data_IF_951841855703
#
_entry.id   IF_951841855703
#
_cell.length_a   1.000
_cell.length_b   1.000
_cell.length_c   1.000
_cell.angle_alpha   90.00
_cell.angle_beta   90.00
_cell.angle_gamma   90.00
#
_symmetry.space_group_name_H-M   'P 1'
#
loop_
_entity.id
_entity.type
_entity.pdbx_description
1 polymer ?
#
# COMPACT_ATOMS: atom_id res chain seq x y z
N UNK A 1 -0.10 -1.50 -14.65
CA UNK A 1 -1.04 -1.75 -13.33
C UNK A 1 -1.87 -0.66 -12.99
N UNK A 2 -3.11 -1.05 -13.04
CA UNK A 2 -3.66 0.31 -12.14
C UNK A 2 -3.05 0.76 -10.74
N UNK A 3 -2.89 2.27 -10.13
CA UNK A 3 -2.62 2.62 -8.66
C UNK A 3 -3.10 1.61 -7.59
N UNK A 4 -4.54 1.66 -7.68
CA UNK A 4 -5.28 0.70 -6.52
C UNK A 4 -4.59 -0.39 -6.56
N UNK A 5 -4.60 -1.40 -7.81
CA UNK A 5 -3.92 -3.03 -7.82
C UNK A 5 -2.65 -2.93 -6.79
N UNK A 6 -1.75 -2.20 -7.73
CA UNK A 6 -0.39 -1.99 -6.82
C UNK A 6 -0.36 -1.70 -5.24
N UNK A 7 -1.21 -0.79 -5.25
CA UNK A 7 -1.39 -0.35 -3.38
C UNK A 7 -1.56 -1.68 -2.87
N UNK A 8 -2.51 -2.48 -2.92
CA UNK A 8 -3.79 -3.38 -2.52
C UNK A 8 -2.23 -4.77 -2.23
N UNK A 9 -1.83 -5.08 -3.36
CA UNK A 9 -0.82 -5.95 -3.71
C UNK A 9 0.36 -5.93 -2.44
N UNK A 10 0.90 -4.26 -2.64
CA UNK A 10 2.17 -4.15 -1.47
C UNK A 10 1.59 -4.61 0.19
N UNK A 11 0.05 -4.19 -0.07
CA UNK A 11 -0.47 -4.30 1.21
C UNK A 11 -0.04 -5.71 1.61
N UNK A 12 -1.10 -6.47 0.65
CA UNK A 12 -0.94 -7.84 0.63
C UNK A 12 0.06 -8.09 1.40
N UNK A 13 1.14 -8.01 0.47
CA UNK A 13 2.83 -8.68 0.92
C UNK A 13 2.89 -8.58 1.75
N UNK A 14 2.65 -6.89 2.70
CA UNK A 14 3.22 -6.51 3.66
C UNK A 14 2.37 -7.41 4.97
N UNK A 15 0.98 -7.46 4.59
CA UNK A 15 0.76 -8.16 6.08
C UNK A 15 1.31 -9.88 5.99
N UNK A 16 1.37 -10.66 4.94
CA UNK A 16 1.73 -12.11 4.54
C UNK A 16 3.36 -11.90 5.02
N UNK A 17 4.17 -11.32 5.34
CA UNK A 17 5.44 -11.05 5.28
C UNK A 17 5.17 -10.71 7.14
N UNK A 18 4.23 -9.87 7.93
CA UNK A 18 4.26 -9.53 9.62
C UNK A 18 3.65 -11.08 10.00
N UNK A 19 2.93 -11.95 9.32
CA UNK A 19 1.83 -12.96 9.54
C UNK A 19 3.29 -14.20 9.80
N UNK A 20 3.80 -13.95 8.76
CA UNK A 20 5.12 -14.99 8.79
C UNK A 20 6.30 -14.83 9.46
N UNK A 21 6.38 -13.66 10.23
CA UNK A 21 7.29 -13.13 10.94
C UNK A 21 6.85 -13.34 12.82
N UNK A 22 5.31 -13.60 13.00
CA UNK A 22 4.63 -14.02 14.14
C UNK A 22 4.70 -15.42 14.26
N UNK A 23 4.51 -16.22 13.25
CA UNK A 23 4.60 -17.42 13.28
C UNK A 23 6.34 -18.10 13.26
N UNK A 24 7.13 -17.14 13.00
CA UNK A 24 8.71 -17.41 13.38
C UNK A 24 8.64 -18.03 14.24
N UNK A 25 9.93 -18.78 14.41
CA UNK A 25 10.48 -19.04 15.97
C UNK A 25 10.83 -18.22 16.59
N UNK A 26 11.12 -17.71 17.63
CA UNK A 26 11.60 -16.49 18.39
C UNK A 26 13.36 -16.98 18.40
N UNK A 27 13.96 -15.59 17.93
CA UNK A 27 15.82 -15.08 17.82
C UNK A 27 15.70 -13.78 18.38
N UNK A 28 16.97 -14.42 18.49
CA UNK A 28 17.90 -13.33 19.48
C UNK A 28 18.49 -12.40 18.14
N UNK A 29 18.78 -12.85 16.70
CA UNK A 29 18.82 -12.47 15.54
C UNK A 29 17.60 -12.33 14.76
N UNK A 30 17.06 -11.92 15.23
CA UNK A 30 14.98 -11.74 14.53
C UNK A 30 15.54 -10.89 13.05
N UNK A 31 16.50 -9.67 13.41
CA UNK A 31 16.77 -9.03 12.51
C UNK A 31 17.20 -9.60 10.73
N UNK A 32 17.48 -11.22 11.05
CA UNK A 32 18.26 -11.62 10.23
C UNK A 32 16.83 -12.52 9.59
N UNK A 33 15.74 -11.97 9.79
CA UNK A 33 14.73 -12.95 9.53
C UNK A 33 14.01 -12.86 8.27
N UNK A 34 14.21 -13.34 7.20
CA UNK A 34 13.38 -12.77 5.79
C UNK A 34 12.01 -12.01 5.89
N UNK A 35 11.34 -12.04 7.32
CA UNK A 35 10.13 -12.44 6.86
C UNK A 35 9.97 -10.46 7.59
N UNK A 36 11.35 -10.87 8.56
CA UNK A 36 11.18 -9.17 8.82
C UNK A 36 12.02 -8.38 8.54
N UNK A 37 12.78 -8.44 7.40
CA UNK A 37 13.51 -7.73 6.22
C UNK A 37 12.26 -7.41 4.95
N UNK A 38 11.54 -8.57 4.90
CA UNK A 38 10.70 -8.03 4.06
C UNK A 38 9.78 -7.53 4.04
N UNK A 39 9.04 -7.43 5.27
CA UNK A 39 8.24 -6.42 6.15
C UNK A 39 8.36 -4.81 5.76
N UNK A 40 9.84 -4.47 5.60
CA UNK A 40 10.52 -3.39 5.82
C UNK A 40 10.48 -2.66 4.61
N UNK A 41 11.15 -4.23 3.82
CA UNK A 41 10.53 -3.80 1.94
C UNK A 41 9.84 -2.96 1.56
N UNK A 42 8.52 -4.18 2.18
CA UNK A 42 7.14 -3.76 2.03
C UNK A 42 6.22 -2.36 2.19
N UNK A 43 6.60 -2.40 3.42
CA UNK A 43 6.07 -0.83 4.31
C UNK A 43 7.18 0.18 3.74
N UNK A 44 8.15 0.77 3.22
CA UNK A 44 9.03 1.29 2.70
C UNK A 44 7.92 1.47 0.85
N UNK A 45 7.57 0.30 0.29
CA UNK A 45 7.20 0.36 -0.59
C UNK A 45 5.81 0.74 -0.92
N UNK A 46 4.72 0.28 0.51
CA UNK A 46 3.65 1.01 0.70
C UNK A 46 3.94 2.42 0.54
N UNK A 47 4.61 2.77 1.63
CA UNK A 47 5.06 4.05 2.25
C UNK A 47 5.13 5.59 0.64
N UNK A 48 5.94 4.83 -0.68
CA UNK A 48 6.04 5.41 -1.56
C UNK A 48 4.96 5.63 -2.45
N UNK A 49 4.65 4.64 -2.49
CA UNK A 49 3.24 4.22 -2.94
C UNK A 49 1.94 5.08 -2.60
N UNK A 50 1.75 5.31 -1.26
CA UNK A 50 1.09 6.37 -0.10
C UNK A 50 1.21 7.91 -0.74
N UNK A 51 2.31 7.76 -0.55
CA UNK A 51 2.62 9.39 -0.98
C UNK A 51 2.50 9.73 -2.22
N UNK A 52 2.81 8.66 -2.94
CA UNK A 52 2.41 9.08 -4.86
C UNK A 52 0.88 8.96 -5.30
N UNK A 53 -0.20 8.57 -4.31
CA UNK A 53 -1.26 8.29 -4.64
C UNK A 53 -2.31 9.97 -4.67
N UNK A 54 -1.80 10.72 -5.37
CA UNK A 54 -2.41 11.62 -5.97
C UNK A 54 -3.35 12.08 -7.03
N UNK A 55 -5.02 12.06 -6.50
CA UNK A 55 -5.34 12.36 -7.51
C UNK A 55 -4.83 13.78 -8.54
N UNK A 56 -4.84 13.92 -9.99
CA UNK A 56 -4.33 14.75 -11.04
C UNK A 56 -5.15 15.66 -10.84
N UNK A 57 -6.62 15.71 -10.64
CA UNK A 57 -7.78 16.60 -10.84
C UNK A 57 -7.80 17.48 -9.57
N UNK A 58 -7.78 16.66 -8.63
CA UNK A 58 -8.27 17.69 -7.30
C UNK A 58 -7.01 17.13 -6.39
N UNK A 59 -5.57 16.83 -6.89
CA UNK A 59 -4.27 17.14 -6.05
C UNK A 59 -5.06 16.59 -4.36
N UNK A 60 -5.86 15.65 -4.28
CA UNK A 60 -5.69 15.62 -2.77
C UNK A 60 -5.26 13.56 -2.98
N UNK A 61 -4.69 13.12 -1.98
CA UNK A 61 -4.05 11.95 -1.35
C UNK A 61 -5.32 11.00 -0.97
N UNK A 62 -5.85 10.19 -2.31
CA UNK A 62 -6.49 8.91 -2.31
C UNK A 62 -6.33 7.83 -1.23
N UNK A 63 -4.97 7.64 -1.19
CA UNK A 63 -4.95 6.84 0.43
C UNK A 63 -5.73 7.47 1.65
N UNK A 64 -4.88 8.44 1.84
CA UNK A 64 -5.62 9.35 3.06
C UNK A 64 -7.18 9.66 2.85
N UNK A 65 -7.82 10.02 1.90
CA UNK A 65 -9.08 10.03 2.22
C UNK A 65 -10.01 8.96 1.84
N UNK A 66 -9.17 7.70 1.53
CA UNK A 66 -9.83 6.61 1.37
C UNK A 66 -9.88 5.76 2.70
N UNK A 67 -8.81 5.99 3.53
CA UNK A 67 -8.57 5.44 4.80
C UNK A 67 -9.61 6.60 6.06
N UNK A 68 -9.71 7.62 5.71
CA UNK A 68 -10.83 8.16 6.34
C UNK A 68 -12.07 7.93 6.73
N UNK A 69 -12.58 7.56 5.63
CA UNK A 69 -13.84 7.01 4.94
C UNK A 69 -13.79 5.18 5.45
N UNK A 70 -12.81 4.66 6.01
CA UNK A 70 -12.36 2.75 6.33
C UNK A 70 -12.85 2.00 5.38
N UNK A 71 -12.00 2.66 3.93
CA UNK A 71 -12.02 1.64 2.98
C UNK A 71 -11.02 1.88 2.31
N UNK A 72 -10.73 1.09 1.37
CA UNK A 72 -9.43 0.78 0.37
C UNK A 72 -9.23 1.94 -0.94
N UNK A 73 -8.07 2.19 -1.56
CA UNK A 73 -8.24 3.06 -2.31
C UNK A 73 -8.56 2.09 -3.85
N UNK A 74 -9.36 2.97 -4.34
CA UNK A 74 -10.00 2.22 -5.43
C UNK A 74 -9.06 2.76 -7.19
N UNK A 75 -9.76 2.78 -8.02
CA UNK A 75 -9.64 3.12 -9.90
C UNK A 75 -10.36 4.49 -9.86
N UNK A 76 -11.17 5.08 -8.86
CA UNK A 76 -11.42 6.15 -8.65
C UNK A 76 -11.40 7.40 -7.60
N UNK A 77 -11.36 8.33 -7.85
CA UNK A 77 -11.09 9.37 -6.98
C UNK A 77 -12.11 9.32 -6.23
N UNK A 78 -12.26 9.44 -4.69
CA UNK A 78 -13.41 9.65 -4.07
C UNK A 78 -13.88 10.76 -3.60
N UNK A 79 -12.69 12.00 -3.82
CA UNK A 79 -13.04 13.20 -4.10
C UNK A 79 -13.90 13.51 -4.95
N UNK A 80 -13.57 13.61 -6.24
CA UNK A 80 -13.85 14.52 -7.53
C UNK A 80 -14.74 13.28 -8.37
N UNK A 81 -14.34 12.23 -8.66
CA UNK A 81 -15.07 11.16 -9.26
C UNK A 81 -14.07 10.51 -9.89
N UNK A 82 -13.13 11.23 -10.22
CA UNK A 82 -11.93 11.61 -11.65
C UNK A 82 -11.24 9.73 -11.30
N UNK A 83 -11.48 9.44 -12.99
CA UNK A 83 -11.31 7.39 -13.20
C UNK A 83 -9.76 7.50 -13.17
N UNK A 84 -9.03 6.78 -12.48
CA UNK A 84 -7.33 6.00 -12.29
C UNK A 84 -7.74 5.18 -13.50
N UNK A 85 -7.17 5.53 -14.95
CA UNK A 85 -7.15 4.13 -15.97
C UNK A 85 -7.78 4.67 -16.92
N UNK A 86 -8.58 5.77 -17.93
CA UNK A 86 -9.22 5.99 -18.64
C UNK A 86 -7.72 6.81 -20.03
N UNK A 87 -7.15 7.26 -19.66
CA UNK A 87 -6.06 7.49 -20.13
C UNK A 87 -4.61 7.46 -19.38
N UNK A 88 -3.76 6.86 -20.32
CA UNK A 88 -2.37 6.67 -19.79
C UNK A 88 -1.22 7.52 -19.61
N UNK A 89 -1.31 7.49 -18.18
CA UNK A 89 -0.54 8.55 -17.85
C UNK A 89 -0.23 8.11 -16.03
#
# INVERSE_FOLDING_TARGET
>A
MNKSRKFKLWLLALVVCIVGFQISAPSIIFYANPFYIGSFVCAIAVLINTLNYFCPQCKRNQVVDSLRRFKLPNDTCRNCGYAFGKNGV
#
